data_IF_664980190613
#
_entry.id   IF_664980190613
#
_cell.length_a   1.000
_cell.length_b   1.000
_cell.length_c   1.000
_cell.angle_alpha   90.00
_cell.angle_beta   90.00
_cell.angle_gamma   90.00
#
_symmetry.space_group_name_H-M   'P 1'
#
loop_
_entity.id
_entity.type
_entity.pdbx_description
1 polymer ?
#
# COMPACT_ATOMS: atom_id res chain seq x y z
N UNK A 1 3.27 -11.17 -24.08
CA UNK A 1 3.45 -12.06 -24.67
C UNK A 1 4.12 -11.46 -26.07
N UNK A 2 5.41 -12.09 -26.42
CA UNK A 2 6.13 -12.10 -28.04
C UNK A 2 5.67 -13.26 -28.49
N UNK A 3 4.69 -12.48 -29.97
CA UNK A 3 4.22 -13.47 -31.29
C UNK A 3 5.24 -13.01 -31.98
N UNK A 4 5.44 -13.77 -33.08
CA UNK A 4 6.34 -13.88 -33.79
C UNK A 4 7.93 -13.22 -33.83
N UNK A 5 8.66 -13.53 -32.63
CA UNK A 5 10.28 -13.60 -32.73
C UNK A 5 10.89 -14.78 -33.16
N UNK A 6 11.73 -15.14 -33.26
CA UNK A 6 12.67 -16.21 -33.99
C UNK A 6 12.94 -16.78 -32.92
N UNK A 7 13.12 -16.50 -31.50
CA UNK A 7 13.09 -16.89 -30.09
C UNK A 7 12.78 -16.66 -28.59
N UNK A 8 13.02 -17.42 -27.91
CA UNK A 8 12.24 -17.22 -26.39
C UNK A 8 13.02 -15.71 -25.65
N UNK A 9 14.23 -15.61 -26.24
CA UNK A 9 15.21 -14.65 -25.80
C UNK A 9 14.97 -13.72 -26.42
N UNK A 10 14.81 -13.08 -27.74
CA UNK A 10 14.53 -12.12 -28.65
C UNK A 10 12.90 -11.56 -28.11
N UNK A 11 11.92 -12.95 -28.02
CA UNK A 11 10.77 -12.65 -27.22
C UNK A 11 10.75 -11.66 -25.92
N UNK A 12 11.48 -12.11 -25.25
CA UNK A 12 11.86 -11.40 -24.11
C UNK A 12 12.53 -9.60 -23.70
N UNK A 13 13.08 -9.60 -24.83
CA UNK A 13 14.45 -8.83 -24.99
C UNK A 13 13.03 -7.64 -25.74
N UNK A 14 12.17 -8.11 -26.33
CA UNK A 14 11.52 -6.82 -27.07
C UNK A 14 10.19 -7.02 -26.55
N UNK A 15 9.78 -7.37 -25.05
CA UNK A 15 9.45 -7.54 -24.43
C UNK A 15 9.72 -6.16 -23.35
N UNK A 16 10.68 -6.88 -22.71
CA UNK A 16 11.48 -5.83 -21.73
C UNK A 16 11.68 -4.07 -22.93
N UNK A 17 11.90 -4.38 -23.54
CA UNK A 17 11.66 -2.89 -24.58
C UNK A 17 10.26 -1.82 -24.32
N UNK A 18 9.10 -2.76 -24.86
CA UNK A 18 7.89 -2.94 -24.89
C UNK A 18 7.49 -2.15 -23.17
N UNK A 19 8.24 -2.77 -22.11
CA UNK A 19 7.67 -2.70 -20.75
C UNK A 19 8.64 -0.98 -20.52
N UNK A 20 9.82 -0.42 -20.82
CA UNK A 20 10.82 0.39 -20.54
C UNK A 20 9.97 1.77 -21.51
N UNK A 21 9.12 1.51 -22.36
CA UNK A 21 8.38 2.20 -23.45
C UNK A 21 7.26 2.63 -22.68
N UNK A 22 6.30 1.53 -22.33
CA UNK A 22 5.46 2.26 -21.57
C UNK A 22 5.28 2.86 -20.10
N UNK A 23 6.27 2.50 -19.26
CA UNK A 23 7.02 2.89 -18.24
C UNK A 23 7.49 4.63 -18.44
N UNK A 24 8.33 4.66 -19.43
CA UNK A 24 8.56 6.29 -20.00
C UNK A 24 7.62 7.07 -20.47
N UNK A 25 6.45 6.57 -20.85
CA UNK A 25 5.30 7.56 -21.06
C UNK A 25 3.79 7.44 -19.54
N UNK A 26 4.64 6.79 -18.39
CA UNK A 26 3.71 7.55 -17.55
C UNK A 26 3.08 5.99 -16.65
N UNK A 27 3.44 4.95 -17.10
CA UNK A 27 2.63 3.70 -16.62
C UNK A 27 1.39 3.53 -17.27
N UNK A 28 0.62 2.99 -16.58
CA UNK A 28 -1.01 2.78 -16.64
C UNK A 28 -1.17 2.21 -18.20
N UNK A 29 -0.37 1.75 -18.72
CA UNK A 29 -0.52 1.03 -20.44
C UNK A 29 0.29 0.07 -20.79
N UNK A 30 -0.44 -1.18 -21.07
CA UNK A 30 0.30 -2.14 -21.96
C UNK A 30 0.95 -1.21 -23.40
N UNK A 31 2.69 -1.64 -23.50
CA UNK A 31 2.96 -1.30 -24.79
C UNK A 31 3.24 -2.94 -25.39
N UNK A 32 2.44 -2.84 -26.56
CA UNK A 32 3.05 -4.34 -27.53
C UNK A 32 3.92 -4.04 -28.89
N UNK A 33 5.14 -4.73 -28.38
CA UNK A 33 6.18 -4.99 -29.70
C UNK A 33 5.42 -5.76 -30.87
N UNK A 34 5.34 -4.99 -32.16
CA UNK A 34 5.26 -5.75 -33.27
C UNK A 34 6.39 -6.60 -34.35
N UNK A 35 7.61 -6.39 -33.29
CA UNK A 35 9.19 -6.72 -33.92
C UNK A 35 9.55 -5.78 -34.07
N UNK A 36 11.20 -6.08 -34.58
CA UNK A 36 12.44 -4.80 -34.54
C UNK A 36 12.07 -3.45 -34.97
N UNK A 37 11.45 -3.73 -35.93
CA UNK A 37 11.65 -2.36 -37.21
C UNK A 37 9.66 -1.55 -37.04
N UNK A 38 8.66 -2.64 -36.57
CA UNK A 38 7.39 -2.48 -36.72
C UNK A 38 7.05 -1.21 -35.62
N UNK A 39 7.33 -1.29 -34.52
CA UNK A 39 7.28 0.21 -33.56
C UNK A 39 6.47 -0.67 -33.02
N UNK A 40 5.82 0.14 -31.61
CA UNK A 40 4.93 -0.33 -30.57
C UNK A 40 3.31 0.12 -30.99
N UNK A 41 2.74 -0.94 -30.26
CA UNK A 41 1.17 -0.54 -30.36
C UNK A 41 0.80 -0.62 -28.64
N UNK A 42 0.17 0.24 -27.96
CA UNK A 42 -0.08 1.17 -26.70
C UNK A 42 -1.77 0.90 -26.56
N UNK A 43 -2.01 0.06 -25.77
CA UNK A 43 -3.35 -0.22 -24.84
C UNK A 43 -3.15 0.29 -23.79
N UNK A 44 -4.61 0.49 -23.03
CA UNK A 44 -4.88 1.39 -21.97
C UNK A 44 -4.67 3.23 -21.62
N UNK A 45 -4.62 3.49 -20.88
CA UNK A 45 -4.40 4.98 -20.54
C UNK A 45 -4.97 5.99 -21.79
N UNK A 46 -5.68 5.45 -22.21
CA UNK A 46 -6.60 6.86 -22.78
C UNK A 46 -7.83 7.84 -22.02
N UNK A 47 -6.69 7.90 -21.08
CA UNK A 47 -7.25 9.07 -20.23
C UNK A 47 -6.66 9.97 -20.05
N UNK A 48 -7.03 10.98 -20.98
CA UNK A 48 -6.81 12.53 -21.49
C UNK A 48 -5.75 12.54 -20.25
N UNK A 49 -4.44 13.13 -20.81
CA UNK A 49 -4.12 14.23 -20.29
C UNK A 49 -4.90 15.52 -19.67
N UNK A 50 -5.73 15.01 -18.52
CA UNK A 50 -6.54 15.77 -18.11
C UNK A 50 -4.87 16.09 -16.84
N UNK A 51 -5.06 17.73 -16.78
CA UNK A 51 -3.96 18.17 -15.84
C UNK A 51 -3.58 17.62 -14.60
N UNK A 52 -2.44 17.01 -14.46
CA UNK A 52 -2.22 16.48 -13.12
C UNK A 52 -2.42 16.96 -11.61
N UNK A 53 -3.43 18.08 -11.84
CA UNK A 53 -3.82 18.75 -10.39
C UNK A 53 -5.13 18.12 -9.96
N UNK A 54 -5.46 16.90 -9.26
CA UNK A 54 -6.74 16.45 -8.79
C UNK A 54 -6.90 15.16 -8.85
N UNK A 55 -6.99 14.34 -8.56
CA UNK A 55 -7.34 12.69 -8.92
C UNK A 55 -9.13 12.96 -9.26
N UNK A 56 -9.08 12.18 -9.74
CA UNK A 56 -10.65 11.90 -10.64
C UNK A 56 -12.01 12.34 -9.43
N UNK A 57 -13.21 12.74 -9.54
CA UNK A 57 -13.85 13.14 -8.31
C UNK A 57 -14.50 11.72 -7.62
N UNK A 58 -14.19 10.77 -8.25
CA UNK A 58 -14.55 9.74 -7.48
C UNK A 58 -13.26 9.38 -6.28
N UNK A 59 -12.02 9.64 -6.53
CA UNK A 59 -10.86 9.35 -5.44
C UNK A 59 -10.55 10.56 -4.97
N UNK A 60 -11.19 12.06 -4.54
CA UNK A 60 -11.85 13.16 -4.12
C UNK A 60 -12.67 12.47 -3.06
N UNK A 61 -14.00 12.15 -3.54
CA UNK A 61 -14.87 11.53 -2.77
C UNK A 61 -14.56 10.56 -1.18
N UNK A 62 -14.04 9.92 -2.51
CA UNK A 62 -12.94 8.44 -1.26
C UNK A 62 -11.78 9.14 -0.48
N UNK A 63 -11.20 9.92 -0.92
CA UNK A 63 -10.19 10.39 0.20
C UNK A 63 -11.40 11.66 1.47
N UNK A 64 -12.21 12.15 0.91
CA UNK A 64 -12.88 13.14 2.19
C UNK A 64 -13.76 12.08 2.67
N UNK A 65 -14.52 11.15 2.27
CA UNK A 65 -14.73 9.89 3.08
C UNK A 65 -13.83 9.10 4.29
N UNK A 66 -12.55 8.97 4.02
CA UNK A 66 -11.69 8.49 4.70
C UNK A 66 -11.56 9.75 5.70
N UNK A 67 -11.21 10.97 5.06
CA UNK A 67 -11.18 11.97 6.09
C UNK A 67 -11.71 12.10 6.84
N UNK A 68 -12.90 12.04 6.37
CA UNK A 68 -14.41 11.97 8.04
C UNK A 68 -14.13 11.14 8.53
N UNK A 69 -13.97 9.38 8.24
CA UNK A 69 -13.44 8.20 9.36
C UNK A 69 -12.32 9.09 10.63
N UNK A 70 -11.70 9.05 9.32
CA UNK A 70 -10.36 9.38 10.37
C UNK A 70 -10.42 10.70 11.59
N UNK A 71 -11.34 11.55 11.26
CA UNK A 71 -11.47 12.78 12.01
C UNK A 71 -12.40 12.46 13.12
N UNK A 72 -13.24 11.25 12.87
CA UNK A 72 -14.07 11.06 14.08
C UNK A 72 -13.89 9.90 15.02
N UNK A 73 -12.80 8.96 14.38
CA UNK A 73 -11.91 8.25 15.62
C UNK A 73 -10.91 9.16 16.07
N UNK A 74 -11.00 7.89 17.83
CA UNK A 74 -10.31 8.86 18.80
C UNK A 74 -8.63 8.55 18.58
N UNK A 75 -8.42 7.16 18.01
CA UNK A 75 -7.15 6.81 17.36
C UNK A 75 -7.09 6.15 15.81
N UNK A 76 -6.46 6.19 15.09
CA UNK A 76 -6.21 5.63 13.90
C UNK A 76 -4.94 4.23 13.96
N UNK A 77 -5.11 3.07 14.10
CA UNK A 77 -4.25 1.87 13.94
C UNK A 77 -3.70 1.57 12.40
N UNK A 78 -2.88 1.35 12.03
CA UNK A 78 -2.19 0.95 10.41
C UNK A 78 -1.71 0.03 10.54
N UNK A 79 -2.41 -1.16 9.49
CA UNK A 79 -1.72 -2.39 9.80
C UNK A 79 -1.62 -3.02 8.61
N UNK A 80 -0.43 -3.63 8.29
CA UNK A 80 -0.73 -4.30 6.73
C UNK A 80 -0.58 -5.47 6.69
N UNK A 81 -0.05 -6.81 5.66
CA UNK A 81 -0.63 -8.03 5.87
C UNK A 81 0.52 -8.96 6.78
N UNK A 82 0.15 -9.83 7.14
CA UNK A 82 1.17 -10.95 8.32
C UNK A 82 2.58 -11.32 7.81
N UNK A 83 2.72 -11.16 6.77
CA UNK A 83 4.20 -11.29 6.57
C UNK A 83 4.56 -9.94 5.11
N UNK A 84 4.45 -8.95 6.41
CA UNK A 84 4.60 -7.37 5.94
C UNK A 84 5.90 -7.40 4.85
N UNK A 85 6.08 -6.88 3.79
CA UNK A 85 7.10 -6.81 2.99
C UNK A 85 7.75 -5.35 3.35
N UNK A 86 8.12 -4.27 2.25
CA UNK A 86 9.04 -3.22 2.83
C UNK A 86 7.69 -2.26 2.21
N UNK A 87 6.98 -2.61 1.55
CA UNK A 87 5.93 -1.91 0.50
C UNK A 87 4.77 -1.77 1.66
N UNK A 88 4.66 -2.66 2.50
CA UNK A 88 3.76 -2.80 3.38
C UNK A 88 3.48 -1.77 4.87
N UNK A 89 4.91 -2.27 5.01
CA UNK A 89 5.48 -1.70 6.45
C UNK A 89 5.49 0.09 6.14
N UNK A 90 6.07 0.54 5.08
CA UNK A 90 6.03 1.87 4.23
C UNK A 90 4.89 2.35 4.28
N UNK A 91 3.88 1.67 3.44
CA UNK A 91 2.57 2.33 3.72
C UNK A 91 1.92 2.84 4.94
N UNK A 92 2.00 1.90 5.73
CA UNK A 92 1.71 1.80 6.93
C UNK A 92 2.28 2.88 8.06
N UNK A 93 3.46 3.03 7.69
CA UNK A 93 4.41 4.51 8.06
C UNK A 93 3.73 5.28 7.84
N UNK A 94 3.69 5.53 6.51
CA UNK A 94 3.56 6.45 5.56
C UNK A 94 2.41 7.32 6.18
N UNK A 95 1.40 6.22 6.21
CA UNK A 95 0.04 7.28 6.05
C UNK A 95 -0.24 7.36 8.13
N UNK A 96 0.46 6.72 8.58
CA UNK A 96 0.53 7.05 9.98
C UNK A 96 0.84 8.30 10.17
N UNK A 97 2.17 9.00 9.59
CA UNK A 97 2.74 10.06 9.98
C UNK A 97 1.81 11.00 9.03
N UNK A 98 1.30 10.89 8.14
CA UNK A 98 0.18 11.84 7.56
C UNK A 98 -0.90 12.03 8.40
N UNK A 99 -1.67 11.01 9.22
CA UNK A 99 -2.20 11.52 9.80
C UNK A 99 -2.49 12.22 11.35
N UNK A 100 -0.83 11.64 11.59
CA UNK A 100 0.02 12.00 12.83
C UNK A 100 -0.07 14.05 12.54
N UNK A 101 0.00 14.73 10.98
CA UNK A 101 0.45 16.38 10.47
C UNK A 101 -0.98 16.86 9.98
N UNK A 102 -2.31 15.64 10.75
CA UNK A 102 -3.46 16.39 10.70
C UNK A 102 -3.94 16.66 12.04
N UNK A 103 -2.97 16.39 13.29
CA UNK A 103 -3.61 16.38 14.65
C UNK A 103 -4.47 15.19 14.80
N UNK A 104 -4.69 13.92 14.26
CA UNK A 104 -4.81 13.23 15.09
C UNK A 104 -3.49 12.02 15.84
N UNK A 105 -4.30 10.87 16.89
CA UNK A 105 -3.35 9.81 16.89
C UNK A 105 -3.58 9.17 16.02
N UNK A 106 -2.13 8.28 15.14
CA UNK A 106 -2.17 7.25 14.92
C UNK A 106 -0.89 6.34 14.94
N UNK A 107 -1.05 5.36 14.55
CA UNK A 107 -0.02 4.42 15.21
C UNK A 107 -0.01 3.35 13.52
N UNK A 108 1.22 2.92 13.32
CA UNK A 108 1.80 1.97 12.35
C UNK A 108 2.18 0.55 13.59
N UNK A 109 1.47 0.09 12.90
CA UNK A 109 1.33 -1.05 13.47
C UNK A 109 1.99 -2.82 12.56
N UNK A 110 3.32 -2.85 13.32
CA UNK A 110 4.36 -3.71 12.63
C UNK A 110 4.84 -4.85 13.47
N UNK A 111 4.81 -5.94 13.16
CA UNK A 111 4.97 -7.25 13.80
C UNK A 111 6.78 -7.27 13.77
N UNK A 112 7.42 -7.81 14.91
CA UNK A 112 8.61 -8.28 14.89
C UNK A 112 8.84 -9.55 14.43
N UNK A 113 8.08 -10.18 14.31
CA UNK A 113 8.07 -11.82 13.72
C UNK A 113 8.07 -11.39 12.24
N UNK A 114 7.87 -10.68 11.73
CA UNK A 114 7.94 -10.12 10.06
C UNK A 114 9.02 -10.77 9.29
N UNK A 115 8.90 -12.23 8.41
CA UNK A 115 9.50 -12.63 7.48
C UNK A 115 10.37 -13.87 7.86
N UNK A 116 10.18 -14.83 7.14
CA UNK A 116 10.86 -16.10 7.33
C UNK A 116 12.32 -15.96 6.23
N UNK A 117 12.43 -14.74 5.85
CA UNK A 117 13.82 -14.56 4.86
C UNK A 117 14.98 -13.65 5.59
N UNK A 118 14.53 -13.68 7.04
CA UNK A 118 14.96 -12.61 7.78
C UNK A 118 15.35 -11.37 7.75
N UNK A 119 15.86 -11.01 6.91
CA UNK A 119 15.94 -9.63 6.34
C UNK A 119 15.16 -8.33 7.05
N UNK A 120 13.42 -9.05 6.91
CA UNK A 120 12.53 -7.65 7.50
C UNK A 120 12.53 -7.69 8.94
N UNK A 121 12.90 -8.53 9.62
CA UNK A 121 13.31 -9.06 11.50
C UNK A 121 14.36 -7.25 11.74
N UNK A 122 15.15 -7.41 10.98
CA UNK A 122 16.02 -6.17 11.41
C UNK A 122 15.85 -4.81 11.29
N UNK A 123 14.78 -5.18 10.07
CA UNK A 123 14.00 -3.62 9.81
C UNK A 123 12.98 -3.49 10.82
N UNK A 124 12.34 -4.36 11.23
CA UNK A 124 11.14 -4.17 12.21
C UNK A 124 11.52 -3.51 13.58
N UNK A 125 12.79 -4.50 13.75
CA UNK A 125 13.39 -3.79 15.17
C UNK A 125 14.28 -2.55 15.42
N UNK A 126 15.11 -1.96 14.20
CA UNK A 126 15.07 -0.51 13.60
C UNK A 126 14.13 0.18 13.72
N UNK A 127 12.75 -0.14 13.09
CA UNK A 127 11.68 1.10 13.01
C UNK A 127 11.26 0.86 14.49
N UNK A 128 11.11 0.03 15.11
CA UNK A 128 10.55 -0.14 16.67
C UNK A 128 11.34 0.91 17.18
N UNK A 129 12.59 0.62 17.15
CA UNK A 129 13.64 1.21 18.15
C UNK A 129 13.49 2.69 17.60
N UNK A 130 14.03 3.12 16.33
CA UNK A 130 13.98 4.24 16.00
C UNK A 130 12.90 5.54 16.24
N UNK A 131 11.19 4.78 16.11
CA UNK A 131 10.22 5.48 16.29
C UNK A 131 9.85 5.80 17.19
N UNK A 132 10.36 5.04 18.54
CA UNK A 132 9.65 4.71 19.59
C UNK A 132 10.29 6.20 20.69
N UNK A 133 11.04 6.96 20.26
CA UNK A 133 11.70 8.08 20.56
C UNK A 133 10.32 9.21 20.61
N UNK A 134 9.61 8.91 20.06
CA UNK A 134 8.09 9.51 19.82
C UNK A 134 7.53 9.42 20.51
N UNK A 135 6.58 10.67 21.03
CA UNK A 135 5.56 10.35 22.32
C UNK A 135 4.64 11.02 21.86
N UNK A 136 3.58 10.52 21.66
CA UNK A 136 3.34 9.03 21.35
C UNK A 136 4.52 8.01 20.34
N UNK A 137 4.47 6.88 20.35
CA UNK A 137 5.72 6.18 19.16
C UNK A 137 4.73 6.03 18.32
N UNK A 138 5.49 6.32 17.20
CA UNK A 138 4.63 6.53 15.30
C UNK A 138 4.62 4.48 15.31
N UNK A 139 5.38 3.94 15.83
CA UNK A 139 5.45 2.43 15.13
C UNK A 139 5.19 1.45 16.82
N UNK A 140 3.94 0.66 16.63
CA UNK A 140 4.09 0.16 17.88
C UNK A 140 3.54 -1.60 17.28
N UNK A 141 4.12 -2.45 18.44
CA UNK A 141 3.58 -3.97 17.74
C UNK A 141 2.07 -4.07 17.74
N UNK A 142 1.34 -5.10 17.05
CA UNK A 142 0.30 -4.90 17.05
C UNK A 142 -0.70 -5.65 18.21
N UNK A 143 0.11 -6.33 19.15
CA UNK A 143 -0.32 -7.01 20.46
C UNK A 143 -0.71 -5.68 21.48
N UNK A 144 0.41 -4.62 21.18
CA UNK A 144 -0.13 -3.27 22.21
C UNK A 144 -0.90 -2.61 21.32
N UNK A 145 -1.66 -3.01 19.95
CA UNK A 145 -2.49 -2.12 19.40
C UNK A 145 -3.86 -2.64 19.97
N UNK A 146 -3.99 -3.83 20.00
CA UNK A 146 -4.84 -4.82 20.26
C UNK A 146 -5.52 -3.78 21.55
N UNK A 147 -4.41 -3.69 22.70
CA UNK A 147 -4.83 -3.49 24.22
C UNK A 147 -5.56 -2.10 24.12
N UNK A 148 -5.08 -1.62 23.46
CA UNK A 148 -5.25 0.57 22.93
C UNK A 148 -6.57 0.27 22.14
N UNK A 149 -6.63 -0.81 21.15
CA UNK A 149 -7.99 -0.81 20.81
C UNK A 149 -9.18 -0.18 21.75
N UNK A 150 -9.84 0.75 20.98
CA UNK A 150 -11.58 0.73 22.04
C UNK A 150 -12.78 0.92 20.42
N UNK A 151 -13.69 1.11 21.02
CA UNK A 151 -14.49 1.26 19.95
C UNK A 151 -14.79 2.33 18.99
N UNK A 152 -13.98 3.44 19.52
CA UNK A 152 -13.98 4.67 18.34
C UNK A 152 -12.84 4.75 17.98
N UNK A 153 -12.06 3.53 17.89
CA UNK A 153 -10.46 2.79 17.44
C UNK A 153 -10.88 2.84 15.56
N UNK A 154 -10.04 3.65 14.87
CA UNK A 154 -10.19 3.42 13.56
C UNK A 154 -9.33 2.15 12.63
N UNK A 155 -9.48 1.52 12.61
CA UNK A 155 -8.40 0.30 11.56
C UNK A 155 -8.36 0.72 10.43
N UNK A 156 -6.99 0.55 10.05
CA UNK A 156 -6.61 0.67 8.24
C UNK A 156 -5.95 -0.18 7.76
N UNK A 157 -6.66 -1.23 7.40
CA UNK A 157 -5.48 -2.08 6.19
C UNK A 157 -5.07 -1.77 5.02
N UNK A 158 -3.57 -1.99 4.76
CA UNK A 158 -2.90 -1.00 4.32
C UNK A 158 -2.28 -2.66 3.35
N UNK A 159 -2.16 -2.66 1.68
CA UNK A 159 -1.63 -3.70 1.13
C UNK A 159 -2.17 -5.12 0.77
N UNK A 160 -2.85 -5.40 2.01
CA UNK A 160 -3.93 -6.23 1.74
C UNK A 160 -5.63 -5.92 1.50
N UNK A 161 -6.27 -6.79 0.98
CA UNK A 161 -7.91 -7.08 0.65
C UNK A 161 -8.23 -8.33 1.68
N UNK A 162 -7.00 -9.20 2.28
CA UNK A 162 -8.05 -10.53 2.47
C UNK A 162 -7.58 -10.33 3.89
N UNK A 163 -8.25 -10.49 4.45
CA UNK A 163 -8.63 -10.28 6.02
C UNK A 163 -8.19 -11.52 6.61
N UNK A 164 -7.68 -12.27 6.47
CA UNK A 164 -7.21 -13.82 7.04
C UNK A 164 -5.49 -13.92 6.75
N UNK A 165 -5.10 -12.52 6.08
CA UNK A 165 -3.86 -12.40 5.53
C UNK A 165 -3.24 -10.95 6.77
N UNK A 166 -4.28 -10.52 7.26
CA UNK A 166 -3.78 -9.08 8.10
C UNK A 166 -2.72 -9.85 9.23
N UNK A 167 -1.75 -9.16 9.71
CA UNK A 167 -0.60 -9.39 10.47
C UNK A 167 -1.49 -9.85 11.52
N UNK A 168 -2.20 -9.20 12.71
CA UNK A 168 -3.11 -9.66 13.68
C UNK A 168 -4.82 -9.37 13.71
N UNK A 169 -5.10 -11.07 13.81
CA UNK A 169 -6.32 -10.87 13.78
C UNK A 169 -7.32 -10.12 14.62
N UNK A 170 -6.64 -10.44 16.14
CA UNK A 170 -7.05 -9.74 17.18
C UNK A 170 -7.29 -8.31 17.44
N UNK A 171 -7.03 -7.34 16.87
CA UNK A 171 -7.76 -6.34 16.64
C UNK A 171 -9.02 -6.51 15.39
N UNK A 172 -8.84 -7.11 14.74
CA UNK A 172 -9.70 -7.49 13.43
C UNK A 172 -11.21 -7.88 13.99
N UNK A 173 -10.84 -8.77 15.38
CA UNK A 173 -12.00 -9.27 16.21
C UNK A 173 -13.09 -8.73 16.77
N UNK A 174 -12.39 -7.29 17.24
CA UNK A 174 -13.39 -6.41 17.71
C UNK A 174 -14.13 -5.77 16.31
N UNK A 175 -13.61 -5.30 15.61
CA UNK A 175 -13.88 -4.38 14.20
C UNK A 175 -15.02 -5.46 13.12
N UNK A 176 -16.00 -6.30 14.38
CA UNK A 176 -16.98 -6.45 13.51
C UNK A 176 -18.00 -5.31 12.91
N UNK A 177 -17.23 -4.23 13.10
CA UNK A 177 -17.92 -2.91 12.18
C UNK A 177 -18.31 -3.34 10.37
N UNK A 178 -19.55 -4.41 10.57
CA UNK A 178 -20.38 -4.35 9.52
C UNK A 178 -20.26 -3.39 8.37
N UNK A 179 -18.95 -3.33 7.14
CA UNK A 179 -19.16 -3.12 5.76
C UNK A 179 -20.58 -3.08 5.50
N UNK A 180 -21.38 -2.50 6.09
CA UNK A 180 -22.67 -2.13 4.53
C UNK A 180 -22.36 -2.21 3.92
N UNK A 181 -23.27 -2.75 2.79
CA UNK A 181 -23.18 -3.19 1.69
C UNK A 181 -24.02 -1.66 0.73
#
# INVERSE_FOLDING_TARGET
MGRNSDSHSESESLAWQALEKAIGRGGDQAAVSKGREAGYDYYGAETQRTERTGGSVRTRITADRIKVLINSADAVYIMGHAYGDYDSVGAAIGLAASIRRMGKQAYACVSRELDRSGNVKNLSEQLLGRFSEYDPPLVIEPKVAAIRFSENSLLCIVDTHIEKKVDSVEPVSYTHLRAHE
#
